data_IF_369654965465
#
_entry.id   IF_369654965465
#
_cell.length_a   1.000
_cell.length_b   1.000
_cell.length_c   1.000
_cell.angle_alpha   90.00
_cell.angle_beta   90.00
_cell.angle_gamma   90.00
#
_symmetry.space_group_name_H-M   'P 1'
#
loop_
_entity.id
_entity.type
_entity.pdbx_description
1 polymer ?
#
# COMPACT_ATOMS: atom_id res chain seq x y z
N UNK A 1 -20.51 -12.55 5.64
CA UNK A 1 -21.91 -12.25 5.12
C UNK A 1 -21.30 -11.01 4.21
N UNK A 2 -21.40 -11.16 2.93
CA UNK A 2 -21.41 -10.21 2.15
C UNK A 2 -21.95 -8.89 2.14
N UNK A 3 -21.50 -7.80 2.36
CA UNK A 3 -22.62 -6.81 2.62
C UNK A 3 -23.63 -6.21 1.25
N UNK A 4 -24.73 -5.90 1.10
CA UNK A 4 -25.56 -6.04 0.07
C UNK A 4 -26.05 -4.58 -0.25
N UNK A 5 -25.03 -3.60 0.42
CA UNK A 5 -25.58 -2.47 0.35
C UNK A 5 -23.86 -1.59 -0.01
N UNK A 6 -23.89 -1.08 -1.14
CA UNK A 6 -23.00 -0.31 -1.11
C UNK A 6 -23.72 0.52 -2.65
N UNK A 7 -24.42 1.30 -2.80
CA UNK A 7 -25.06 2.23 -3.67
C UNK A 7 -24.13 3.37 -4.36
N UNK A 8 -23.19 3.33 -4.72
CA UNK A 8 -22.16 4.62 -4.89
C UNK A 8 -23.03 5.40 -5.93
N UNK A 9 -23.26 6.52 -5.47
CA UNK A 9 -23.68 7.91 -5.66
C UNK A 9 -23.17 9.03 -5.42
N UNK A 10 -22.32 9.48 -6.40
CA UNK A 10 -21.79 10.65 -6.36
C UNK A 10 -20.61 11.54 -5.31
N UNK A 11 -19.77 10.80 -5.56
CA UNK A 11 -18.36 11.07 -5.40
C UNK A 11 -17.26 9.79 -5.52
N UNK A 12 -17.00 9.26 -6.85
CA UNK A 12 -16.10 8.38 -7.39
C UNK A 12 -14.85 8.74 -7.25
N UNK A 13 -14.21 8.06 -5.71
CA UNK A 13 -12.69 8.08 -5.97
C UNK A 13 -11.90 7.45 -6.36
N UNK A 14 -11.61 7.96 -7.45
CA UNK A 14 -10.65 7.54 -8.43
C UNK A 14 -9.20 7.68 -7.21
N UNK A 15 -8.58 6.20 -7.35
CA UNK A 15 -7.07 6.00 -6.33
C UNK A 15 -6.58 5.70 -7.33
N UNK A 16 -5.77 6.79 -7.69
CA UNK A 16 -4.41 6.43 -8.49
C UNK A 16 -3.06 6.58 -7.46
N UNK A 17 -2.61 5.16 -7.47
CA UNK A 17 -1.63 5.12 -6.32
C UNK A 17 -0.62 4.22 -7.12
N UNK A 18 0.55 3.73 -6.56
CA UNK A 18 1.55 3.28 -6.88
C UNK A 18 1.36 1.49 -6.92
N UNK A 19 1.33 0.51 -8.06
CA UNK A 19 0.73 -0.42 -8.15
C UNK A 19 2.42 -1.43 -7.65
N UNK A 20 1.83 -2.12 -6.64
CA UNK A 20 3.25 -3.05 -5.84
C UNK A 20 3.25 -3.43 -4.41
N UNK A 21 2.17 -2.81 -4.13
CA UNK A 21 2.02 -2.76 -2.56
C UNK A 21 2.07 -4.23 -1.91
N UNK A 22 1.14 -5.09 -2.17
CA UNK A 22 0.91 -6.35 -1.96
C UNK A 22 2.68 -7.20 -2.19
N UNK A 23 3.04 -6.97 -3.39
CA UNK A 23 4.41 -7.44 -3.52
C UNK A 23 5.71 -6.72 -2.92
N UNK A 24 5.46 -5.70 -2.03
CA UNK A 24 6.59 -5.00 -1.20
C UNK A 24 5.89 -5.64 0.28
N UNK A 25 4.85 -5.83 0.58
CA UNK A 25 4.69 -5.87 1.97
C UNK A 25 3.79 -7.30 2.01
N UNK A 26 3.93 -8.44 2.89
CA UNK A 26 3.62 -9.44 3.48
C UNK A 26 2.12 -9.67 3.50
N UNK A 27 1.87 -8.63 4.62
CA UNK A 27 1.08 -7.74 5.53
C UNK A 27 0.79 -6.49 5.83
N UNK A 28 -0.44 -6.05 6.49
CA UNK A 28 -0.10 -4.30 7.10
C UNK A 28 -0.04 -4.22 7.95
N UNK A 29 0.96 -5.20 8.98
CA UNK A 29 1.42 -5.00 9.90
C UNK A 29 2.96 -4.36 9.90
N UNK A 30 3.20 -5.64 8.40
CA UNK A 30 4.61 -5.01 7.59
C UNK A 30 4.96 -3.69 7.27
N UNK A 31 3.66 -3.33 6.21
CA UNK A 31 3.52 -2.00 5.95
C UNK A 31 4.09 -1.39 6.62
N UNK A 32 2.77 -1.05 8.09
CA UNK A 32 3.15 0.08 9.19
C UNK A 32 4.48 -0.12 9.87
N UNK A 33 4.78 -1.50 9.94
CA UNK A 33 6.13 -1.54 11.01
C UNK A 33 7.55 -1.04 10.10
N UNK A 34 7.24 -1.03 8.73
CA UNK A 34 8.45 -0.63 7.54
C UNK A 34 8.05 0.93 7.71
N UNK A 35 6.84 2.04 7.59
CA UNK A 35 6.54 3.21 7.86
C UNK A 35 7.08 3.30 9.33
N UNK A 36 6.89 3.05 10.56
CA UNK A 36 7.61 3.29 12.19
C UNK A 36 8.70 3.48 11.78
N UNK A 37 9.61 2.44 11.12
CA UNK A 37 11.12 2.26 11.32
C UNK A 37 11.79 3.44 10.40
N UNK A 38 11.51 3.81 9.34
CA UNK A 38 11.69 4.40 8.47
C UNK A 38 11.00 5.92 9.10
N UNK A 39 10.55 6.61 9.54
CA UNK A 39 10.41 7.70 10.52
C UNK A 39 10.61 7.76 11.82
N UNK A 40 11.29 6.59 12.40
CA UNK A 40 12.19 6.48 13.45
C UNK A 40 11.36 6.23 14.83
N UNK A 41 11.85 4.92 15.18
CA UNK A 41 11.08 4.26 15.96
C UNK A 41 10.42 4.61 17.43
N UNK A 42 11.32 5.54 18.14
CA UNK A 42 11.56 6.47 19.58
C UNK A 42 10.42 7.42 18.89
N UNK A 43 10.43 8.47 17.62
CA UNK A 43 9.20 9.25 17.64
C UNK A 43 7.79 8.38 17.43
N UNK A 44 7.49 7.78 16.15
CA UNK A 44 6.28 7.10 16.35
C UNK A 44 5.75 6.59 17.43
N UNK A 45 6.65 6.32 18.63
CA UNK A 45 6.05 5.41 19.80
C UNK A 45 5.65 6.54 20.46
N UNK A 46 6.52 7.92 20.22
CA UNK A 46 5.81 9.31 21.44
C UNK A 46 4.43 9.49 20.88
N UNK A 47 4.45 9.68 19.31
CA UNK A 47 3.01 10.23 18.60
C UNK A 47 1.88 10.01 19.46
N UNK A 48 2.14 8.47 19.16
CA UNK A 48 0.93 6.97 19.64
C UNK A 48 1.01 6.73 21.47
N UNK A 49 1.58 7.76 22.02
CA UNK A 49 1.39 7.52 23.65
C UNK A 49 2.22 6.01 24.01
N UNK A 50 3.17 5.54 23.51
CA UNK A 50 4.09 4.59 23.29
C UNK A 50 5.03 4.28 23.81
N UNK A 51 5.59 3.47 25.01
CA UNK A 51 7.18 3.06 25.20
C UNK A 51 7.45 2.28 23.82
N UNK A 52 8.38 2.74 23.35
CA UNK A 52 9.12 2.49 21.78
C UNK A 52 9.74 0.87 21.99
N UNK A 53 9.75 0.32 23.09
CA UNK A 53 9.58 -1.18 23.44
C UNK A 53 8.69 -1.96 23.28
N UNK A 54 7.63 -1.67 23.30
CA UNK A 54 6.00 -1.46 23.68
C UNK A 54 5.68 -1.72 22.08
N UNK A 55 6.16 -0.51 21.15
CA UNK A 55 5.11 -0.63 19.65
C UNK A 55 6.72 -1.70 19.10
N UNK A 56 7.87 -1.44 19.57
CA UNK A 56 8.48 -2.95 18.64
C UNK A 56 8.26 -4.56 19.08
N UNK A 57 7.53 -4.49 19.95
CA UNK A 57 7.13 -5.69 20.41
C UNK A 57 5.38 -5.94 19.73
N UNK A 58 4.41 -4.43 19.85
CA UNK A 58 3.49 -5.26 19.04
C UNK A 58 3.49 -5.36 17.21
N UNK A 59 5.02 -4.60 16.70
CA UNK A 59 5.36 -4.51 15.02
C UNK A 59 5.93 -6.05 14.74
N UNK A 60 6.12 -6.69 15.59
CA UNK A 60 6.68 -8.14 15.38
C UNK A 60 5.82 -9.25 15.14
N UNK A 61 6.60 -10.01 14.41
CA UNK A 61 5.35 -11.00 13.55
C UNK A 61 4.82 -11.96 14.72
N UNK A 62 5.63 -12.58 15.37
CA UNK A 62 5.30 -13.65 16.88
C UNK A 62 5.09 -12.90 18.04
N UNK A 63 4.27 -12.00 17.85
CA UNK A 63 3.97 -10.90 19.13
C UNK A 63 3.15 -11.64 19.81
N UNK A 64 3.20 -11.82 21.30
CA UNK A 64 1.88 -11.89 21.78
C UNK A 64 0.57 -10.54 22.34
N UNK A 65 1.30 -9.49 21.86
CA UNK A 65 0.76 -8.12 22.00
C UNK A 65 0.85 -7.67 20.18
N UNK A 66 -0.67 -7.26 20.15
CA UNK A 66 -1.20 -6.87 18.89
C UNK A 66 -1.06 -5.53 18.41
N UNK A 67 -0.45 -4.48 17.90
CA UNK A 67 -0.78 -3.13 17.01
C UNK A 67 -2.27 -3.74 16.87
N UNK A 68 -2.79 -2.61 17.59
CA UNK A 68 -4.76 -2.49 17.25
C UNK A 68 -4.90 -1.39 16.46
N UNK A 69 -6.37 -1.85 15.86
CA UNK A 69 -6.81 -1.04 14.80
C UNK A 69 -7.09 0.56 14.94
N UNK A 70 -7.41 0.85 16.52
CA UNK A 70 -7.09 2.16 17.35
C UNK A 70 -6.14 2.93 17.05
N UNK A 71 -4.66 2.03 17.12
CA UNK A 71 -3.85 2.36 16.61
C UNK A 71 -3.11 2.94 15.79
N UNK A 72 -3.36 1.57 14.65
CA UNK A 72 -3.65 1.89 12.93
C UNK A 72 -4.05 3.64 12.75
N UNK A 73 -5.33 3.53 12.86
CA UNK A 73 -6.13 4.75 12.98
C UNK A 73 -5.02 6.14 13.52
N UNK A 74 -4.72 6.20 14.93
CA UNK A 74 -4.03 6.76 15.43
C UNK A 74 -2.45 7.48 14.42
N UNK A 75 -1.93 6.22 14.06
CA UNK A 75 -0.90 5.98 13.59
C UNK A 75 -0.60 6.60 11.77
N UNK A 76 -2.21 6.36 10.82
CA UNK A 76 -2.38 7.38 9.94
C UNK A 76 -2.31 9.06 9.95
N UNK A 77 -3.26 9.08 11.26
CA UNK A 77 -3.67 10.78 11.65
C UNK A 77 -1.88 11.49 12.00
N UNK A 78 -1.39 10.86 13.07
CA UNK A 78 -0.13 11.57 13.31
C UNK A 78 0.30 11.93 11.91
N UNK A 79 0.90 10.68 11.60
CA UNK A 79 2.01 10.58 9.93
C UNK A 79 1.39 10.99 8.90
N UNK A 80 0.33 10.98 8.65
CA UNK A 80 -0.29 11.24 7.57
C UNK A 80 0.07 10.05 6.46
N UNK A 81 0.66 8.89 6.88
CA UNK A 81 0.45 7.99 6.02
C UNK A 81 -0.06 7.34 5.13
N UNK A 82 -0.90 7.51 4.26
CA UNK A 82 -1.64 6.50 3.29
C UNK A 82 -1.61 5.23 2.94
N UNK A 83 0.12 4.94 2.97
CA UNK A 83 0.67 3.72 2.72
C UNK A 83 -0.15 2.28 3.30
N UNK A 84 -0.87 2.12 4.35
CA UNK A 84 -1.29 1.77 4.84
C UNK A 84 -2.90 0.98 4.25
N UNK A 85 -3.42 1.72 4.00
CA UNK A 85 -5.07 1.85 3.33
C UNK A 85 -4.34 1.59 1.81
N UNK A 86 -3.99 2.05 1.57
CA UNK A 86 -3.41 1.63 -0.20
C UNK A 86 -3.13 0.53 -0.36
N UNK A 87 -2.20 -0.33 0.49
CA UNK A 87 -1.80 -1.51 0.75
C UNK A 87 -3.17 -2.70 0.79
N UNK A 88 -4.45 -1.78 2.23
CA UNK A 88 -5.69 -2.87 1.96
C UNK A 88 -6.39 -2.61 0.61
N UNK A 89 -6.43 -1.41 0.05
CA UNK A 89 -7.71 -1.39 -1.40
C UNK A 89 -6.69 -1.78 -2.58
N UNK A 90 -5.31 -2.34 -2.32
CA UNK A 90 -4.97 -3.37 -3.72
C UNK A 90 -5.12 -4.42 -3.03
N UNK A 91 -5.05 -5.39 -1.34
CA UNK A 91 -4.86 -6.28 -1.12
C UNK A 91 -6.50 -6.98 -1.76
N UNK A 92 -7.26 -5.92 -1.60
CA UNK A 92 -8.65 -6.48 -1.48
C UNK A 92 -9.37 -5.91 -2.56
N UNK A 93 -9.35 -4.76 -2.63
CA UNK A 93 -10.42 -3.80 -3.79
C UNK A 93 -9.56 -4.17 -5.11
N UNK A 94 -8.77 -4.85 -5.50
CA UNK A 94 -8.14 -4.79 -7.05
C UNK A 94 -8.91 -5.58 -7.36
N UNK A 95 -9.73 -5.74 -8.40
CA UNK A 95 -9.62 -6.78 -9.78
C UNK A 95 -8.63 -7.03 -10.02
N UNK A 96 -8.32 -8.48 -10.28
CA UNK A 96 -7.29 -9.45 -10.89
C UNK A 96 -7.40 -9.29 -12.42
N UNK A 97 -8.61 -9.05 -12.76
CA UNK A 97 -8.69 -9.02 -13.98
C UNK A 97 -8.16 -7.08 -14.55
N UNK A 98 -8.70 -6.26 -13.68
CA UNK A 98 -8.15 -4.83 -14.58
C UNK A 98 -6.46 -4.93 -14.32
N UNK A 99 -6.23 -5.61 -13.27
CA UNK A 99 -4.37 -5.51 -12.87
C UNK A 99 -3.64 -6.21 -14.70
N UNK A 100 -4.25 -6.86 -14.66
CA UNK A 100 -3.60 -8.24 -15.92
C UNK A 100 -4.06 -7.04 -17.60
N UNK A 101 -5.29 -6.34 -17.68
CA UNK A 101 -5.25 -6.02 -18.69
C UNK A 101 -4.63 -4.48 -18.48
N UNK A 102 -4.57 -3.99 -17.78
CA UNK A 102 -3.32 -2.53 -17.18
C UNK A 102 -2.11 -2.84 -17.30
N UNK A 103 -1.75 -3.87 -17.12
CA UNK A 103 -0.44 -4.21 -17.39
C UNK A 103 -0.16 -5.00 -19.16
N UNK A 104 -1.11 -5.05 -19.62
CA UNK A 104 -0.65 -5.65 -21.26
C UNK A 104 -1.00 -4.31 -21.69
N UNK A 105 -1.81 -3.22 -21.80
CA UNK A 105 -1.89 -2.03 -21.94
C UNK A 105 -0.60 -0.94 -22.18
N UNK A 106 0.40 -1.34 -20.63
CA UNK A 106 1.56 -0.92 -20.23
C UNK A 106 2.10 -1.40 -21.78
N UNK A 107 2.63 -2.63 -21.56
CA UNK A 107 3.49 -3.00 -22.26
C UNK A 107 3.17 -3.16 -23.80
N UNK A 108 1.95 -2.78 -24.22
CA UNK A 108 1.91 -2.27 -25.50
C UNK A 108 2.22 -1.00 -25.89
N UNK A 109 2.41 -0.12 -24.70
CA UNK A 109 2.81 1.11 -25.00
C UNK A 109 4.38 1.14 -25.07
N UNK A 110 4.74 0.36 -24.06
CA UNK A 110 6.23 0.79 -24.06
C UNK A 110 7.04 0.08 -25.32
N UNK A 111 5.76 -0.97 -25.62
CA UNK A 111 6.89 -1.96 -27.30
C UNK A 111 7.10 -0.94 -28.40
N UNK A 112 6.07 -0.15 -28.39
CA UNK A 112 5.98 1.17 -29.15
C UNK A 112 6.55 2.21 -29.15
N UNK A 113 7.28 2.64 -27.68
CA UNK A 113 8.57 3.46 -27.78
C UNK A 113 9.59 2.53 -27.87
N UNK A 114 9.86 1.21 -27.34
CA UNK A 114 10.90 0.46 -28.02
C UNK A 114 11.42 0.07 -29.14
N UNK A 115 10.23 0.16 -30.02
CA UNK A 115 10.71 -0.15 -31.16
C UNK A 115 10.43 1.06 -32.34
N UNK A 116 10.36 2.46 -31.83
CA UNK A 116 10.53 3.97 -32.29
C UNK A 116 12.43 3.70 -31.64
N UNK A 117 12.99 3.27 -30.62
CA UNK A 117 14.27 3.31 -30.39
C UNK A 117 14.69 2.42 -31.20
N UNK A 118 14.83 2.04 -31.32
CA UNK A 118 14.89 0.44 -32.33
C UNK A 118 14.96 1.47 -33.80
N UNK A 119 14.38 1.66 -34.39
CA UNK A 119 14.21 2.71 -35.59
C UNK A 119 15.10 3.74 -35.62
N UNK A 120 15.43 4.21 -34.19
CA UNK A 120 16.20 5.65 -34.03
C UNK A 120 17.87 5.14 -33.95
N UNK A 121 17.89 3.75 -33.73
CA UNK A 121 19.42 3.00 -33.72
C UNK A 121 19.65 2.45 -34.77
N UNK A 122 18.85 2.52 -35.86
CA UNK A 122 19.17 1.76 -37.14
C UNK A 122 18.75 0.49 -37.20
N UNK A 123 18.74 -0.29 -36.59
CA UNK A 123 18.43 -1.85 -36.11
C UNK A 123 17.03 -2.28 -36.47
N UNK A 124 16.43 -1.48 -37.67
CA UNK A 124 15.85 -2.32 -38.58
C UNK A 124 15.32 -1.19 -40.01
#
# INVERSE_FOLDING_TARGET
MISTVIKHNSSQLTLDFEAGLVERYRSLRECVATGVYQRGLTRIAIDLDLAPSNLSVQLSEDSSRHFSIDRLERYIETTKDLTPIYYLAEKFLSDKSAKQSAALAQLTTMFGQFHQLIKQAGLT
#
